data_IF_327631263204
#
_entry.id   IF_327631263204
#
_cell.length_a   1.000
_cell.length_b   1.000
_cell.length_c   1.000
_cell.angle_alpha   90.00
_cell.angle_beta   90.00
_cell.angle_gamma   90.00
#
_symmetry.space_group_name_H-M   'P 1'
#
loop_
_entity.id
_entity.type
_entity.pdbx_description
1 polymer ?
#
# COMPACT_ATOMS: atom_id res chain seq x y z
N UNK A 1 9.03 4.20 5.01
CA UNK A 1 8.55 4.38 3.63
C UNK A 1 6.79 4.48 3.13
N UNK A 2 6.52 5.52 2.92
CA UNK A 2 5.02 5.03 2.26
C UNK A 2 5.11 5.57 0.87
N UNK A 3 4.13 4.99 -0.16
CA UNK A 3 4.21 5.59 -1.52
C UNK A 3 2.80 4.99 -1.83
N UNK A 4 2.02 5.90 -2.25
CA UNK A 4 0.60 5.87 -2.73
C UNK A 4 0.66 6.00 -4.32
N UNK A 5 -0.26 5.22 -4.53
CA UNK A 5 -0.28 4.53 -5.98
C UNK A 5 -1.13 5.05 -6.17
N UNK A 6 -2.39 5.71 -7.73
CA UNK A 6 -3.89 6.17 -8.43
C UNK A 6 -3.29 6.06 -9.86
N UNK A 7 -4.60 6.41 -10.61
CA UNK A 7 -4.97 5.93 -11.90
C UNK A 7 -5.53 7.31 -11.79
N UNK A 8 -4.84 8.26 -13.05
CA UNK A 8 -5.83 9.49 -13.42
C UNK A 8 -6.39 8.90 -14.75
N UNK A 9 -8.02 9.47 -15.07
CA UNK A 9 -8.36 9.15 -16.41
C UNK A 9 -8.09 10.21 -17.33
N UNK A 10 -7.55 9.89 -18.35
CA UNK A 10 -6.78 11.34 -19.15
C UNK A 10 -6.34 10.08 -20.74
N UNK A 11 -5.97 9.24 -20.90
CA UNK A 11 -6.50 8.53 -21.96
C UNK A 11 -7.23 7.16 -21.58
N UNK A 12 -6.88 6.27 -23.03
CA UNK A 12 -7.59 4.72 -23.18
C UNK A 12 -7.33 3.93 -22.15
N UNK A 13 -5.98 3.92 -21.39
CA UNK A 13 -5.80 3.37 -20.17
C UNK A 13 -5.27 3.77 -18.58
N UNK A 14 -5.80 5.02 -18.57
CA UNK A 14 -5.39 6.09 -17.20
C UNK A 14 -3.72 6.01 -17.00
N UNK A 15 -3.81 7.23 -16.66
CA UNK A 15 -2.28 7.54 -16.23
C UNK A 15 -1.80 7.47 -14.88
N UNK A 16 -0.83 6.45 -14.68
CA UNK A 16 -0.49 6.06 -13.40
C UNK A 16 0.69 7.47 -12.72
N UNK A 17 -0.07 7.45 -11.68
CA UNK A 17 1.02 8.34 -10.17
C UNK A 17 1.48 7.56 -9.07
N UNK A 18 2.19 8.46 -8.58
CA UNK A 18 2.48 8.14 -7.33
C UNK A 18 3.20 9.29 -6.72
N UNK A 19 2.41 9.06 -5.11
CA UNK A 19 3.62 9.94 -4.51
C UNK A 19 4.55 9.31 -2.95
N UNK A 20 5.42 9.66 -2.66
CA UNK A 20 6.46 8.91 -1.34
C UNK A 20 6.30 9.98 -0.09
N UNK A 21 6.23 9.29 0.69
CA UNK A 21 6.39 9.83 2.06
C UNK A 21 7.41 9.40 2.77
N UNK A 22 7.91 10.16 3.90
CA UNK A 22 9.12 9.15 4.66
C UNK A 22 8.35 8.70 5.67
N UNK A 23 9.01 8.01 6.49
CA UNK A 23 9.31 6.71 7.54
C UNK A 23 8.05 7.25 8.58
N UNK A 24 8.32 8.45 8.95
CA UNK A 24 7.45 9.43 9.81
C UNK A 24 6.71 10.10 9.38
N UNK A 25 6.43 10.09 8.24
CA UNK A 25 4.93 10.68 7.77
C UNK A 25 3.80 9.97 7.24
N UNK A 26 3.39 8.84 8.25
CA UNK A 26 2.37 8.25 7.91
C UNK A 26 1.17 8.78 7.95
N UNK A 27 0.96 9.60 8.63
CA UNK A 27 -0.17 10.48 8.66
C UNK A 27 -0.86 10.95 7.73
N UNK A 28 0.72 11.39 7.01
CA UNK A 28 0.47 12.57 6.13
C UNK A 28 0.11 11.97 4.63
N UNK A 29 0.44 10.72 4.84
CA UNK A 29 0.16 9.65 3.35
C UNK A 29 -1.22 8.99 3.83
N UNK A 30 -1.76 8.78 4.57
CA UNK A 30 -3.00 8.67 5.21
C UNK A 30 -4.03 9.50 4.64
N UNK A 31 -3.51 11.30 5.18
CA UNK A 31 -4.47 12.36 4.90
C UNK A 31 -4.39 12.59 3.29
N UNK A 32 -3.43 11.98 2.24
CA UNK A 32 -3.38 12.15 1.05
C UNK A 32 -4.22 10.89 0.40
N UNK A 33 -4.19 9.72 1.10
CA UNK A 33 -4.57 8.71 0.52
C UNK A 33 -6.14 8.97 0.49
N UNK A 34 -6.74 9.71 1.85
CA UNK A 34 -8.20 10.29 2.28
C UNK A 34 -8.76 10.88 1.14
N UNK A 35 -8.05 12.14 1.05
CA UNK A 35 -8.34 13.08 -0.40
C UNK A 35 -8.56 12.32 -1.56
N UNK A 36 -7.70 11.12 -2.24
CA UNK A 36 -8.05 10.95 -3.53
C UNK A 36 -9.03 9.96 -3.70
N UNK A 37 -9.52 9.15 -2.07
CA UNK A 37 -10.85 8.34 -2.35
C UNK A 37 -11.63 9.02 -2.07
N UNK A 38 -11.83 10.76 -1.54
CA UNK A 38 -12.86 11.51 -1.54
C UNK A 38 -13.11 12.13 -3.01
N UNK A 39 -11.91 12.16 -3.74
CA UNK A 39 -12.29 12.55 -5.46
C UNK A 39 -13.12 11.82 -5.98
N UNK A 40 -12.48 10.77 -5.86
CA UNK A 40 -12.66 9.36 -6.42
C UNK A 40 -14.38 8.90 -6.49
N UNK A 41 -14.56 9.17 -4.79
CA UNK A 41 -16.67 9.65 -4.58
C UNK A 41 -16.99 10.50 -5.04
N UNK A 42 -16.62 11.55 -5.38
CA UNK A 42 -17.27 12.67 -6.26
C UNK A 42 -17.31 12.64 -7.69
N UNK A 43 -16.77 11.63 -7.96
CA UNK A 43 -16.23 11.30 -9.63
C UNK A 43 -15.62 12.20 -10.04
N UNK A 44 -14.57 12.93 -9.64
CA UNK A 44 -13.30 13.05 -10.12
C UNK A 44 -12.83 11.57 -10.99
N UNK A 45 -11.65 12.17 -11.71
CA UNK A 45 -11.07 11.01 -12.64
C UNK A 45 -9.65 10.38 -11.79
N UNK A 46 -10.12 10.32 -10.50
CA UNK A 46 -9.34 9.16 -9.79
C UNK A 46 -9.96 8.08 -9.45
N UNK A 47 -8.90 7.13 -9.70
CA UNK A 47 -9.10 5.64 -9.90
C UNK A 47 -7.78 4.40 -8.95
N UNK A 48 -8.20 3.51 -8.45
CA UNK A 48 -7.54 2.70 -8.09
C UNK A 48 -6.29 2.70 -6.78
N UNK A 49 -7.12 3.89 -5.89
CA UNK A 49 -5.91 4.35 -4.90
C UNK A 49 -5.30 2.77 -4.33
N UNK A 50 -4.57 2.64 -3.70
CA UNK A 50 -3.48 2.09 -3.01
C UNK A 50 -2.25 3.29 -2.52
N UNK A 51 -2.24 2.71 -1.39
CA UNK A 51 -1.19 2.94 0.10
C UNK A 51 -0.53 1.52 0.16
N UNK A 52 0.87 1.46 -0.07
CA UNK A 52 2.16 0.47 -0.14
C UNK A 52 2.93 1.36 1.56
N UNK A 53 3.07 -0.15 2.44
CA UNK A 53 3.86 0.52 3.52
C UNK A 53 4.82 -0.69 4.11
N UNK A 54 5.33 -0.80 2.36
CA UNK A 54 6.57 -1.72 2.90
C UNK A 54 7.83 -1.08 3.83
N UNK A 55 8.27 -1.50 4.76
CA UNK A 55 9.60 -1.27 5.41
C UNK A 55 10.49 -2.47 4.80
N UNK A 56 11.66 -0.86 3.66
CA UNK A 56 12.86 -1.56 2.99
C UNK A 56 13.61 -2.34 4.43
N UNK A 57 13.65 -2.24 5.71
CA UNK A 57 14.66 -3.20 5.90
C UNK A 57 13.62 -4.49 7.11
N UNK A 58 12.61 -4.59 6.18
CA UNK A 58 11.28 -5.42 7.19
C UNK A 58 10.54 -5.97 6.00
N UNK A 59 11.27 -6.30 4.89
CA UNK A 59 10.56 -7.30 3.74
C UNK A 59 11.22 -8.66 4.79
N UNK A 60 10.52 -9.26 5.72
CA UNK A 60 10.50 -10.69 5.79
C UNK A 60 10.86 -11.64 4.78
N UNK A 61 11.38 -12.38 4.78
CA UNK A 61 11.75 -13.35 3.72
C UNK A 61 9.86 -13.93 3.40
N UNK A 62 9.76 -13.40 2.14
CA UNK A 62 8.39 -14.00 1.90
C UNK A 62 7.81 -15.42 2.52
N UNK A 63 6.86 -15.34 3.59
CA UNK A 63 6.15 -16.00 3.58
C UNK A 63 5.31 -16.72 3.02
N UNK A 64 5.27 -18.31 2.57
CA UNK A 64 5.53 -19.76 3.42
C UNK A 64 6.46 -20.19 2.76
N UNK A 65 7.63 -20.81 2.16
CA UNK A 65 8.53 -21.45 1.50
C UNK A 65 9.39 -22.66 2.12
N UNK A 66 9.03 -23.93 3.10
CA UNK A 66 9.46 -24.64 3.74
C UNK A 66 10.29 -23.89 4.83
N UNK A 67 9.18 -24.20 5.98
CA UNK A 67 9.68 -23.85 7.46
C UNK A 67 10.38 -25.41 7.46
N UNK A 68 11.76 -25.54 8.19
CA UNK A 68 12.24 -26.72 8.72
C UNK A 68 11.71 -27.34 9.08
N UNK A 69 11.95 -29.04 9.46
CA UNK A 69 11.20 -30.33 9.55
C UNK A 69 10.98 -29.99 11.45
N UNK A 70 11.83 -29.10 11.79
CA UNK A 70 11.75 -29.11 13.81
C UNK A 70 10.92 -27.82 13.71
N UNK A 71 10.06 -27.06 13.01
CA UNK A 71 9.48 -25.88 12.96
C UNK A 71 7.96 -26.59 13.81
N UNK A 72 7.80 -25.30 14.75
CA UNK A 72 6.41 -26.67 15.57
C UNK A 72 5.11 -25.01 14.95
N UNK A 73 4.25 -25.85 14.62
CA UNK A 73 3.23 -25.76 13.94
C UNK A 73 2.24 -24.94 14.99
N UNK A 74 2.26 -24.26 16.03
CA UNK A 74 1.57 -24.23 17.08
C UNK A 74 0.89 -22.54 17.06
N UNK A 75 -0.62 -22.71 16.83
CA UNK A 75 -1.18 -21.88 16.46
C UNK A 75 -1.97 -20.96 17.93
N UNK A 76 -1.34 -19.77 17.98
CA UNK A 76 -1.23 -19.33 19.09
C UNK A 76 -2.92 -19.17 19.51
N UNK A 77 -3.17 -19.73 20.35
CA UNK A 77 -4.46 -19.32 21.66
C UNK A 77 -4.52 -18.30 22.25
N UNK A 78 -5.64 -17.83 22.77
CA UNK A 78 -5.32 -16.83 23.57
C UNK A 78 -5.32 -16.64 25.09
#
# INVERSE_FOLDING_TARGET
>A
MFVVYWLEEGTSMGTARFERFAADEMTKALAFTETLRKQQAAGDDVSFVTLCSENPRSVGKAGASDPPADYAWKKRRP
#
